data_IF_064799639055
#
_entry.id   IF_064799639055
#
_cell.length_a   1.000
_cell.length_b   1.000
_cell.length_c   1.000
_cell.angle_alpha   90.00
_cell.angle_beta   90.00
_cell.angle_gamma   90.00
#
_symmetry.space_group_name_H-M   'P 1'
#
loop_
_entity.id
_entity.type
_entity.pdbx_description
1 polymer ?
#
# COMPACT_ATOMS: atom_id res chain seq x y z
N UNK A 1 12.49 68.36 1.07
CA UNK A 1 13.25 67.25 0.76
C UNK A 1 12.46 66.09 0.90
N UNK A 2 12.04 65.66 -0.31
CA UNK A 2 10.93 64.39 -0.94
C UNK A 2 12.13 63.36 -0.53
N UNK A 3 11.29 62.21 0.29
CA UNK A 3 11.51 61.14 0.19
C UNK A 3 10.69 60.10 -0.43
N UNK A 4 11.17 59.80 -1.75
CA UNK A 4 10.34 58.64 -2.39
C UNK A 4 10.22 57.20 -1.54
N UNK A 5 9.11 56.78 -1.70
CA UNK A 5 9.21 55.32 -0.78
C UNK A 5 8.89 54.23 -1.92
N UNK A 6 9.68 53.30 -2.01
CA UNK A 6 10.21 51.68 -2.97
C UNK A 6 8.84 51.53 -2.72
N UNK A 7 8.17 50.90 -4.22
CA UNK A 7 7.34 50.04 -4.51
C UNK A 7 7.82 48.61 -3.46
N UNK A 8 6.57 48.12 -2.75
CA UNK A 8 6.77 46.82 -1.98
C UNK A 8 6.68 46.17 -3.49
N UNK A 9 6.94 44.99 -4.03
CA UNK A 9 6.52 43.62 -4.67
C UNK A 9 5.63 43.02 -3.96
N UNK A 10 4.69 42.23 -5.11
CA UNK A 10 3.68 41.43 -4.89
C UNK A 10 4.54 40.09 -4.64
N UNK A 11 4.21 39.16 -3.60
CA UNK A 11 4.53 37.64 -3.89
C UNK A 11 4.01 37.39 -5.04
N UNK A 12 4.68 36.28 -5.79
CA UNK A 12 4.60 35.53 -6.91
C UNK A 12 3.19 34.56 -6.49
N UNK A 13 2.58 34.65 -7.37
CA UNK A 13 1.68 33.97 -7.13
C UNK A 13 1.91 32.15 -7.29
N UNK A 14 1.45 31.15 -6.62
CA UNK A 14 1.80 29.85 -6.56
C UNK A 14 1.35 29.34 -7.80
N UNK A 15 2.29 28.25 -8.52
CA UNK A 15 1.99 28.02 -9.57
C UNK A 15 0.56 27.42 -9.85
N UNK A 16 -0.55 28.02 -10.31
CA UNK A 16 -1.74 26.93 -11.11
C UNK A 16 -1.49 25.44 -11.77
N UNK A 17 -1.19 25.11 -11.32
CA UNK A 17 -1.25 23.69 -11.83
C UNK A 17 -2.19 22.96 -12.96
N UNK A 18 -1.86 23.06 -14.43
CA UNK A 18 -2.62 22.82 -15.63
C UNK A 18 -3.73 22.02 -15.15
N UNK A 19 -4.46 22.27 -15.50
CA UNK A 19 -5.73 21.34 -15.49
C UNK A 19 -5.71 20.23 -15.96
N UNK A 20 -5.81 18.97 -15.01
CA UNK A 20 -5.52 17.41 -15.12
C UNK A 20 -6.08 16.82 -16.47
N UNK A 21 -5.78 16.31 -17.57
CA UNK A 21 -6.06 15.97 -18.72
C UNK A 21 -7.44 14.96 -18.47
N UNK A 22 -8.13 14.58 -19.61
CA UNK A 22 -9.39 13.86 -19.68
C UNK A 22 -9.03 12.24 -19.00
N UNK A 23 -7.87 11.77 -19.40
CA UNK A 23 -7.01 10.34 -19.23
C UNK A 23 -6.86 10.63 -17.78
N UNK A 24 -6.52 11.77 -17.32
CA UNK A 24 -5.82 11.74 -15.75
C UNK A 24 -7.12 11.33 -15.26
N UNK A 25 -8.14 12.31 -14.75
CA UNK A 25 -9.48 12.55 -14.53
C UNK A 25 -9.84 11.17 -14.52
N UNK A 26 -9.97 10.51 -15.53
CA UNK A 26 -10.59 9.01 -15.63
C UNK A 26 -10.10 8.27 -14.78
N UNK A 27 -8.84 8.13 -14.88
CA UNK A 27 -7.89 7.05 -13.91
C UNK A 27 -8.23 7.70 -12.51
N UNK A 28 -8.06 8.44 -12.08
CA UNK A 28 -8.46 8.63 -10.60
C UNK A 28 -10.30 8.36 -10.35
N UNK A 29 -10.73 8.55 -11.27
CA UNK A 29 -11.94 8.49 -11.14
C UNK A 29 -12.04 6.88 -10.77
N UNK A 30 -11.57 5.78 -11.41
CA UNK A 30 -11.50 4.51 -11.40
C UNK A 30 -10.85 4.78 -10.10
N UNK A 31 -9.76 4.62 -9.58
CA UNK A 31 -9.05 4.57 -8.63
C UNK A 31 -9.89 4.80 -7.34
N UNK A 32 -10.96 5.62 -7.31
CA UNK A 32 -12.02 5.98 -6.11
C UNK A 32 -13.00 5.07 -6.43
N UNK A 33 -13.60 4.46 -7.64
CA UNK A 33 -14.47 3.48 -7.90
C UNK A 33 -14.41 2.10 -7.33
N UNK A 34 -12.61 2.02 -7.48
CA UNK A 34 -12.41 0.59 -7.40
C UNK A 34 -12.21 0.45 -5.99
N UNK A 35 -11.84 1.45 -5.19
CA UNK A 35 -11.72 1.77 -3.82
C UNK A 35 -13.21 1.30 -3.09
N UNK A 36 -14.31 2.04 -3.65
CA UNK A 36 -15.34 2.05 -3.03
C UNK A 36 -16.11 1.02 -3.42
N UNK A 37 -16.31 0.23 -4.49
CA UNK A 37 -17.48 -0.96 -4.95
C UNK A 37 -16.58 -1.76 -5.99
N UNK A 38 -15.33 -2.38 -5.72
CA UNK A 38 -14.68 -3.18 -6.33
C UNK A 38 -14.83 -2.74 -7.75
N UNK A 39 -14.42 -4.18 -8.36
CA UNK A 39 -14.15 -4.30 -10.22
C UNK A 39 -15.90 -4.01 -11.13
N UNK A 40 -16.54 -4.75 -10.24
CA UNK A 40 -18.12 -5.14 -10.32
C UNK A 40 -18.79 -3.64 -9.92
N UNK A 41 -18.62 -3.29 -9.42
CA UNK A 41 -18.99 -1.71 -8.65
C UNK A 41 -18.77 -0.51 -10.00
N UNK A 42 -17.38 -0.72 -10.52
CA UNK A 42 -16.53 0.94 -11.17
C UNK A 42 -16.96 0.12 -12.85
N UNK A 43 -18.39 0.59 -13.03
CA UNK A 43 -18.74 0.49 -14.58
C UNK A 43 -17.76 1.78 -15.43
N UNK A 44 -17.88 1.76 -16.44
CA UNK A 44 -17.36 2.97 -17.73
C UNK A 44 -18.26 3.72 -17.28
N UNK A 45 -19.71 4.02 -17.35
CA UNK A 45 -20.73 4.91 -17.15
C UNK A 45 -20.19 5.57 -15.98
N UNK A 46 -20.11 4.76 -14.61
CA UNK A 46 -20.01 5.72 -13.63
C UNK A 46 -18.33 6.47 -13.66
N UNK A 47 -17.22 5.59 -14.22
CA UNK A 47 -16.25 6.75 -14.45
C UNK A 47 -16.46 7.77 -15.28
N UNK A 48 -17.44 7.37 -16.30
CA UNK A 48 -17.59 8.78 -17.17
C UNK A 48 -17.66 10.00 -16.44
N UNK A 49 -19.04 9.86 -15.53
CA UNK A 49 -20.05 10.61 -15.29
C UNK A 49 -18.67 11.41 -13.74
N UNK A 50 -18.03 10.48 -12.63
CA UNK A 50 -17.23 10.94 -11.70
C UNK A 50 -16.26 11.40 -12.42
N UNK A 51 -15.59 11.21 -13.59
CA UNK A 51 -14.47 12.13 -13.96
C UNK A 51 -14.85 13.40 -14.82
N UNK A 52 -15.93 14.06 -15.42
CA UNK A 52 -16.60 15.04 -16.17
C UNK A 52 -16.01 14.28 -17.33
N UNK A 53 -15.49 13.41 -17.52
CA UNK A 53 -14.80 13.44 -19.37
C UNK A 53 -15.79 13.61 -19.88
N UNK A 54 -15.65 13.85 -21.88
CA UNK A 54 -16.78 13.27 -22.35
C UNK A 54 -16.93 11.93 -22.68
N UNK A 55 -17.97 11.78 -23.25
CA UNK A 55 -18.28 10.12 -23.13
C UNK A 55 -17.26 9.68 -24.37
N UNK A 56 -17.08 10.04 -25.48
CA UNK A 56 -16.47 9.48 -26.66
C UNK A 56 -15.14 9.50 -26.37
N UNK A 57 -14.05 10.17 -25.13
CA UNK A 57 -12.91 9.78 -25.10
C UNK A 57 -12.49 8.96 -24.46
N UNK A 58 -13.57 8.15 -23.99
CA UNK A 58 -13.17 6.78 -22.91
C UNK A 58 -12.26 5.71 -23.98
N UNK A 59 -12.90 5.15 -25.18
CA UNK A 59 -12.18 4.44 -26.18
C UNK A 59 -11.14 4.87 -26.68
N UNK A 60 -11.14 6.14 -26.31
CA UNK A 60 -10.02 7.08 -27.26
C UNK A 60 -8.45 6.79 -26.16
N UNK A 61 -8.74 7.15 -24.90
CA UNK A 61 -7.60 6.78 -24.06
C UNK A 61 -7.50 5.33 -23.72
N UNK A 62 -8.46 4.58 -23.73
CA UNK A 62 -8.26 3.39 -23.43
C UNK A 62 -9.16 2.43 -24.36
N UNK A 63 -8.78 2.00 -25.80
CA UNK A 63 -8.90 1.30 -26.61
C UNK A 63 -9.74 -0.33 -26.04
N UNK A 64 -9.14 -1.04 -24.87
CA UNK A 64 -9.15 -2.19 -24.55
C UNK A 64 -10.09 -1.80 -23.42
N UNK A 65 -10.92 -0.88 -23.36
CA UNK A 65 -12.37 -0.34 -21.99
C UNK A 65 -11.91 -0.57 -21.01
N UNK A 66 -13.05 -1.54 -20.50
CA UNK A 66 -12.47 -1.08 -18.77
C UNK A 66 -11.65 -2.01 -17.89
N UNK A 67 -11.16 -3.52 -18.79
CA UNK A 67 -10.24 -4.07 -18.22
C UNK A 67 -8.48 -2.94 -18.43
N UNK A 68 -8.32 -2.09 -19.52
CA UNK A 68 -7.61 -1.45 -19.99
C UNK A 68 -7.37 -0.75 -18.58
N UNK A 69 -8.11 0.53 -18.54
CA UNK A 69 -8.51 1.53 -17.22
C UNK A 69 -8.60 0.96 -16.29
N UNK A 70 -8.94 -0.17 -15.89
CA UNK A 70 -8.86 -0.78 -14.47
C UNK A 70 -7.40 -1.20 -14.05
N UNK A 71 -6.65 -1.83 -15.49
CA UNK A 71 -5.14 -1.93 -15.10
C UNK A 71 -4.35 -0.75 -14.78
N UNK A 72 -4.65 0.52 -15.91
CA UNK A 72 -3.94 1.56 -15.55
C UNK A 72 -4.07 2.54 -13.88
N UNK A 73 -5.39 2.30 -13.67
CA UNK A 73 -5.66 2.65 -12.22
C UNK A 73 -5.32 1.87 -11.12
N UNK A 74 -5.10 0.06 -11.37
CA UNK A 74 -4.87 -0.59 -10.12
C UNK A 74 -2.90 -0.25 -10.07
N UNK A 75 -2.04 -0.18 -11.40
CA UNK A 75 -0.87 0.21 -11.34
C UNK A 75 -0.85 1.27 -10.18
N UNK A 76 -1.33 2.20 -11.37
CA UNK A 76 -1.29 4.01 -10.43
C UNK A 76 -1.48 3.91 -9.25
N UNK A 77 -2.67 3.27 -8.53
CA UNK A 77 -2.72 3.14 -6.95
C UNK A 77 -1.57 2.16 -6.41
N UNK A 78 -1.02 1.28 -7.12
CA UNK A 78 -0.04 0.44 -6.43
C UNK A 78 1.29 1.35 -6.23
N UNK A 79 1.73 1.74 -6.91
CA UNK A 79 2.88 2.49 -7.16
C UNK A 79 2.71 3.61 -6.11
N UNK A 80 1.70 4.84 -5.79
CA UNK A 80 1.55 5.41 -4.67
C UNK A 80 1.91 5.06 -3.43
N UNK A 81 1.10 3.54 -2.88
CA UNK A 81 1.14 2.65 -2.28
C UNK A 81 2.62 2.36 -1.64
N UNK A 82 3.30 2.20 -2.51
CA UNK A 82 4.69 1.40 -2.72
C UNK A 82 5.44 3.29 -2.44
N UNK A 83 5.02 3.82 -2.99
CA UNK A 83 6.09 5.34 -2.48
C UNK A 83 5.74 5.61 -0.75
N UNK A 84 4.37 5.44 -0.31
CA UNK A 84 3.82 5.72 0.97
C UNK A 84 4.78 4.76 1.65
N UNK A 85 4.59 3.53 1.66
CA UNK A 85 4.76 2.27 2.43
C UNK A 85 6.54 3.30 2.40
N UNK A 86 7.51 2.99 1.40
CA UNK A 86 8.83 3.78 1.25
C UNK A 86 9.35 4.72 2.29
N UNK A 87 8.29 5.88 2.22
CA UNK A 87 8.06 7.34 2.93
C UNK A 87 8.61 6.85 4.23
N UNK A 88 7.52 5.67 4.59
CA UNK A 88 6.97 5.85 6.12
C UNK A 88 8.10 4.97 6.65
N UNK A 89 8.90 3.68 5.91
CA UNK A 89 9.88 3.35 6.10
C UNK A 89 11.49 3.79 6.62
N UNK A 90 11.60 5.03 6.01
CA UNK A 90 12.57 5.33 5.84
C UNK A 90 12.88 6.14 6.85
N UNK A 91 11.91 6.58 8.07
CA UNK A 91 12.46 8.02 8.82
C UNK A 91 13.02 6.95 10.01
N UNK A 92 13.78 7.68 10.91
CA UNK A 92 14.50 7.23 11.99
C UNK A 92 14.37 6.23 13.05
N UNK A 93 12.90 5.99 13.32
CA UNK A 93 11.84 5.34 14.31
C UNK A 93 12.03 3.83 13.82
N UNK A 94 12.40 3.00 15.17
CA UNK A 94 12.30 1.63 15.56
C UNK A 94 11.50 0.92 13.94
N UNK A 95 11.77 -0.24 13.11
CA UNK A 95 10.99 -0.72 12.67
C UNK A 95 9.92 -1.12 13.13
N UNK A 96 9.91 -1.74 13.87
CA UNK A 96 7.98 -2.24 14.61
C UNK A 96 7.13 -0.92 15.33
N UNK A 97 7.60 0.72 15.12
CA UNK A 97 7.04 1.87 15.39
C UNK A 97 6.56 2.04 14.28
N UNK A 98 7.61 1.71 13.26
CA UNK A 98 7.28 2.03 11.38
C UNK A 98 6.19 1.49 11.13
N UNK A 99 6.00 0.28 11.63
CA UNK A 99 4.81 -0.97 10.60
C UNK A 99 4.12 -0.99 11.52
N UNK A 100 3.82 -0.37 12.86
CA UNK A 100 2.14 0.02 13.46
C UNK A 100 2.02 1.11 13.12
N UNK A 101 2.79 2.19 12.94
CA UNK A 101 2.51 3.70 11.90
C UNK A 101 1.28 3.12 10.40
N UNK A 102 1.97 2.05 10.14
CA UNK A 102 1.01 2.02 8.79
C UNK A 102 0.20 1.57 9.02
N UNK A 103 -0.07 0.35 9.84
CA UNK A 103 -1.40 0.25 10.47
C UNK A 103 -2.20 1.74 10.68
N UNK A 104 -1.82 2.03 11.80
CA UNK A 104 -2.70 3.35 11.81
C UNK A 104 -3.14 4.49 11.06
N UNK A 105 -2.03 4.55 10.57
CA UNK A 105 -2.41 5.21 9.05
C UNK A 105 -3.77 5.04 7.91
N UNK A 106 -3.44 3.63 7.85
CA UNK A 106 -4.82 3.18 6.75
C UNK A 106 -6.00 3.33 7.61
N UNK A 107 -6.18 2.79 9.27
CA UNK A 107 -7.24 3.53 10.08
C UNK A 107 -7.64 4.57 9.98
N UNK A 108 -6.77 6.08 10.22
CA UNK A 108 -7.07 7.39 9.83
C UNK A 108 -7.76 7.41 8.61
N UNK A 109 -7.07 6.90 7.79
CA UNK A 109 -7.58 7.44 6.13
C UNK A 109 -8.99 6.61 6.16
N UNK A 110 -9.39 4.99 6.49
CA UNK A 110 -10.70 4.56 6.40
C UNK A 110 -11.64 5.35 7.15
N UNK A 111 -11.00 5.63 8.65
CA UNK A 111 -12.03 7.20 9.32
C UNK A 111 -12.72 7.94 8.53
N UNK A 112 -11.56 8.57 8.09
CA UNK A 112 -12.12 10.02 7.15
C UNK A 112 -12.93 9.72 6.35
N UNK A 113 -12.55 8.29 5.45
CA UNK A 113 -13.67 8.15 4.23
C UNK A 113 -14.58 7.69 4.94
N UNK A 114 -14.90 7.48 6.14
CA UNK A 114 -16.59 6.95 6.65
C UNK A 114 -16.61 5.33 6.18
N UNK A 115 -15.45 4.64 6.50
CA UNK A 115 -15.49 3.21 5.90
C UNK A 115 -15.76 3.02 4.58
N UNK A 116 -15.77 4.16 3.61
CA UNK A 116 -16.59 3.77 2.32
C UNK A 116 -15.89 3.45 1.25
N UNK A 117 -14.25 3.46 1.62
CA UNK A 117 -13.00 3.15 0.80
C UNK A 117 -12.08 1.86 1.43
N UNK A 118 -11.83 1.26 0.68
CA UNK A 118 -10.43 -0.04 1.08
C UNK A 118 -9.60 -0.04 0.05
N UNK A 119 -9.08 -1.06 0.01
CA UNK A 119 -7.28 -1.34 -0.60
C UNK A 119 -8.59 -2.00 -2.31
N UNK A 120 -8.15 -1.15 -3.65
CA UNK A 120 -8.59 -1.25 -4.51
C UNK A 120 -8.09 -2.75 -5.56
N UNK A 121 -6.71 -3.14 -5.16
CA UNK A 121 -6.30 -4.38 -5.06
C UNK A 121 -6.92 -5.51 -4.76
N UNK A 122 -7.49 -5.34 -2.96
CA UNK A 122 -7.62 -6.49 -2.57
C UNK A 122 -9.38 -6.78 -3.28
N UNK A 123 -10.13 -5.62 -2.98
CA UNK A 123 -11.29 -5.56 -3.53
C UNK A 123 -11.26 -6.31 -5.30
N UNK A 124 -10.58 -5.62 -5.89
CA UNK A 124 -10.60 -6.00 -7.09
C UNK A 124 -10.58 -7.61 -7.41
N UNK A 125 -9.10 -8.16 -6.26
CA UNK A 125 -9.03 -9.74 -6.38
C UNK A 125 -9.84 -10.45 -6.06
N UNK A 126 -10.96 -10.24 -5.37
CA UNK A 126 -12.21 -11.05 -4.80
C UNK A 126 -13.31 -10.69 -5.44
N UNK A 127 -12.85 -9.78 -7.03
CA UNK A 127 -14.28 -9.80 -7.80
C UNK A 127 -13.67 -10.44 -9.43
N UNK A 128 -12.52 -10.92 -9.24
CA UNK A 128 -11.79 -11.76 -10.32
C UNK A 128 -12.58 -13.05 -10.90
N UNK A 129 -12.85 -12.92 -12.06
CA UNK A 129 -13.75 -14.02 -12.80
C UNK A 129 -13.27 -14.50 -13.96
N UNK A 130 -13.50 -15.54 -14.84
CA UNK A 130 -13.13 -15.79 -16.14
C UNK A 130 -13.01 -14.46 -17.11
N UNK A 131 -13.64 -13.61 -17.04
CA UNK A 131 -14.07 -12.53 -18.28
C UNK A 131 -12.69 -11.44 -17.93
N UNK A 132 -12.46 -11.70 -16.36
CA UNK A 132 -11.64 -10.49 -15.32
C UNK A 132 -9.88 -11.08 -15.13
N UNK A 133 -10.06 -12.21 -15.37
CA UNK A 133 -8.91 -13.00 -15.22
C UNK A 133 -7.57 -12.07 -15.08
N UNK A 134 -7.06 -11.14 -16.91
CA UNK A 134 -6.05 -10.91 -17.34
C UNK A 134 -5.72 -9.73 -15.93
N UNK A 135 -6.81 -9.75 -14.93
CA UNK A 135 -6.23 -8.13 -13.94
C UNK A 135 -5.68 -9.29 -13.19
N UNK A 136 -5.27 -10.53 -12.61
CA UNK A 136 -4.70 -11.32 -11.57
C UNK A 136 -3.52 -11.11 -11.40
N UNK A 137 -2.86 -11.00 -12.85
CA UNK A 137 -0.75 -11.13 -12.63
C UNK A 137 -0.69 -9.54 -12.28
N UNK A 138 -1.32 -8.59 -12.75
CA UNK A 138 -1.39 -7.25 -11.92
C UNK A 138 -1.67 -6.93 -10.79
N UNK A 139 -2.44 -7.20 -10.16
CA UNK A 139 -2.94 -7.57 -8.80
C UNK A 139 -1.97 -8.10 -7.78
N UNK A 140 -1.49 -9.34 -8.55
CA UNK A 140 -0.39 -10.29 -7.76
C UNK A 140 1.07 -9.60 -7.85
N UNK A 141 1.15 -8.95 -9.10
CA UNK A 141 2.59 -8.43 -8.93
C UNK A 141 2.61 -6.59 -8.27
N UNK A 142 1.69 -6.29 -7.65
CA UNK A 142 1.46 -5.16 -7.24
C UNK A 142 1.58 -5.39 -5.47
N UNK A 143 0.77 -6.64 -5.30
CA UNK A 143 1.18 -7.00 -4.03
C UNK A 143 2.49 -7.75 -3.69
N UNK A 144 3.30 -8.18 -4.75
CA UNK A 144 4.52 -8.51 -4.59
C UNK A 144 5.55 -7.13 -4.42
N UNK A 145 5.55 -6.14 -5.57
CA UNK A 145 5.59 -4.71 -5.20
C UNK A 145 5.67 -4.40 -3.63
N UNK A 146 4.38 -3.97 -2.93
CA UNK A 146 4.21 -3.47 -1.91
C UNK A 146 5.01 -4.63 -0.13
N UNK A 147 5.42 -6.05 -0.84
CA UNK A 147 6.49 -7.18 -0.29
C UNK A 147 7.77 -6.70 -0.09
N UNK A 148 8.00 -6.50 -1.33
CA UNK A 148 9.37 -6.37 -1.77
C UNK A 148 9.90 -5.01 -0.76
N UNK A 149 8.98 -3.88 -0.82
CA UNK A 149 9.37 -2.54 0.00
C UNK A 149 9.14 -2.94 1.43
N UNK A 150 8.34 -3.71 2.26
CA UNK A 150 8.60 -4.24 3.45
C UNK A 150 10.10 -5.19 3.88
N UNK A 151 9.87 -6.09 3.09
CA UNK A 151 11.41 -7.12 3.47
C UNK A 151 12.73 -5.99 3.05
N UNK A 152 12.94 -5.29 2.30
CA UNK A 152 13.93 -4.47 2.50
C UNK A 152 14.18 -3.41 3.64
N UNK A 153 13.20 -3.17 4.08
CA UNK A 153 13.29 -2.60 5.29
C UNK A 153 13.44 -3.52 6.55
N UNK A 154 13.02 -4.37 6.24
CA UNK A 154 14.05 -6.00 7.30
C UNK A 154 15.02 -6.34 7.14
N UNK A 155 15.63 -5.30 6.86
CA UNK A 155 17.54 -6.18 6.54
C UNK A 155 17.84 -6.66 7.59
N UNK A 156 17.82 -6.67 8.90
CA UNK A 156 18.11 -7.27 10.13
C UNK A 156 17.81 -8.61 10.22
N UNK A 157 16.33 -8.88 9.92
CA UNK A 157 16.30 -10.26 9.44
C UNK A 157 15.91 -11.38 8.56
N UNK A 158 16.72 -12.36 8.71
CA UNK A 158 16.95 -13.57 7.48
C UNK A 158 16.25 -14.03 6.87
N UNK A 159 16.78 -14.06 5.38
CA UNK A 159 15.88 -15.07 4.84
C UNK A 159 15.58 -16.49 5.17
N UNK A 160 14.30 -17.72 4.94
CA UNK A 160 13.17 -16.74 4.21
C UNK A 160 12.16 -16.64 5.25
N UNK A 161 12.56 -16.15 6.56
CA UNK A 161 11.83 -15.40 7.88
C UNK A 161 11.42 -13.97 6.86
N UNK A 162 12.44 -13.07 7.00
CA UNK A 162 12.27 -11.59 6.49
C UNK A 162 10.84 -12.14 5.31
N UNK A 163 10.94 -12.45 4.60
CA UNK A 163 10.07 -12.60 3.09
C UNK A 163 8.39 -13.31 3.54
N UNK A 164 8.54 -14.36 4.48
CA UNK A 164 7.24 -14.31 5.37
C UNK A 164 6.76 -13.37 6.35
N UNK A 165 7.12 -12.37 7.16
CA UNK A 165 6.72 -11.52 7.60
C UNK A 165 6.49 -10.54 6.71
N UNK A 166 7.24 -9.89 5.44
CA UNK A 166 6.73 -8.62 4.73
C UNK A 166 5.25 -9.62 4.45
N UNK A 167 4.78 -10.68 3.55
CA UNK A 167 3.60 -11.36 3.53
C UNK A 167 2.58 -11.29 4.12
N UNK A 168 3.11 -11.30 5.77
CA UNK A 168 2.24 -11.32 6.66
C UNK A 168 1.92 -9.86 7.24
N UNK A 169 2.80 -9.12 6.87
CA UNK A 169 2.30 -7.78 6.80
C UNK A 169 0.97 -7.26 6.09
N UNK A 170 0.89 -7.40 5.24
CA UNK A 170 0.40 -7.64 3.68
C UNK A 170 -1.17 -7.90 4.03
N UNK A 171 -1.19 -9.16 3.98
CA UNK A 171 -2.13 -10.11 4.90
C UNK A 171 -3.32 -9.38 5.57
N UNK A 172 -2.50 -8.94 6.37
CA UNK A 172 -2.97 -8.53 8.17
C UNK A 172 -3.59 -7.47 7.68
N UNK A 173 -3.17 -6.49 6.95
CA UNK A 173 -3.22 -4.85 6.79
C UNK A 173 -5.07 -5.43 5.68
N UNK A 174 -5.08 -6.24 4.34
CA UNK A 174 -5.94 -6.51 3.80
C UNK A 174 -6.99 -7.33 4.94
N UNK A 175 -6.95 -8.52 5.46
CA UNK A 175 -8.06 -8.59 6.72
C UNK A 175 -8.48 -7.55 7.47
N UNK A 176 -7.86 -7.36 8.09
CA UNK A 176 -8.04 -5.69 8.80
C UNK A 176 -8.98 -4.74 8.50
N UNK A 177 -8.88 -4.49 7.09
CA UNK A 177 -9.14 -3.53 6.13
C UNK A 177 -10.53 -4.09 6.37
N UNK A 178 -10.61 -5.21 6.09
CA UNK A 178 -11.99 -6.40 5.86
C UNK A 178 -13.06 -5.74 7.01
N UNK A 179 -12.52 -6.28 7.77
CA UNK A 179 -13.33 -5.93 9.04
C UNK A 179 -13.09 -4.64 9.62
N UNK A 180 -12.35 -3.81 9.73
CA UNK A 180 -12.82 -2.38 10.10
C UNK A 180 -14.03 -2.06 9.18
N UNK A 181 -13.82 -1.71 7.74
CA UNK A 181 -14.65 -1.63 6.86
C UNK A 181 -16.21 -2.26 7.41
N UNK A 182 -16.27 -3.63 7.43
CA UNK A 182 -17.73 -4.56 7.67
C UNK A 182 -18.10 -3.90 9.73
N UNK A 183 -17.66 -3.74 10.33
CA UNK A 183 -17.59 -3.15 11.73
C UNK A 183 -18.00 -1.66 12.10
N UNK A 184 -17.47 -0.55 10.86
CA UNK A 184 -16.97 0.93 10.93
C UNK A 184 -16.23 1.05 12.03
N UNK A 185 -14.96 0.03 12.39
CA UNK A 185 -14.16 0.29 13.61
C UNK A 185 -13.13 -0.19 13.37
N UNK A 186 -12.27 1.09 13.62
CA UNK A 186 -10.54 0.79 13.29
C UNK A 186 -9.97 0.02 14.17
N UNK A 187 -10.21 -0.53 15.63
CA UNK A 187 -9.63 -1.28 16.42
C UNK A 187 -9.14 -2.55 15.88
N UNK A 188 -9.84 -3.27 14.53
CA UNK A 188 -8.94 -4.32 13.99
C UNK A 188 -7.83 -4.00 13.46
N UNK A 189 -7.75 -2.48 12.88
CA UNK A 189 -6.60 -2.11 12.05
C UNK A 189 -5.16 -1.95 12.89
N UNK A 190 -5.52 -1.17 14.56
CA UNK A 190 -4.86 -0.45 15.43
C UNK A 190 -4.69 -2.29 15.99
N UNK A 191 -5.01 -2.93 16.88
CA UNK A 191 -4.89 -4.20 17.28
C UNK A 191 -3.96 -5.04 16.05
N UNK A 192 -4.29 -5.39 14.78
CA UNK A 192 -3.54 -6.06 14.00
C UNK A 192 -2.37 -5.41 13.91
N UNK A 193 -2.02 -3.59 13.99
CA UNK A 193 -0.69 -3.51 13.62
C UNK A 193 0.35 -3.80 15.31
N UNK A 194 -0.40 -3.61 16.46
CA UNK A 194 0.33 -3.79 17.67
C UNK A 194 0.91 -4.86 17.71
N UNK A 195 0.07 -6.30 17.08
CA UNK A 195 0.62 -7.63 17.02
C UNK A 195 1.93 -8.03 16.38
N UNK A 196 1.19 -7.27 14.96
CA UNK A 196 2.92 -7.39 13.25
C UNK A 196 4.15 -6.66 14.16
N UNK A 197 3.51 -5.47 14.75
CA UNK A 197 5.23 -5.01 15.60
C UNK A 197 5.46 -5.61 16.79
N UNK A 198 4.91 -6.28 17.31
CA UNK A 198 5.64 -7.46 18.44
C UNK A 198 6.39 -8.03 17.88
N UNK A 199 5.79 -8.94 16.79
CA UNK A 199 6.63 -10.28 15.74
C UNK A 199 8.00 -9.62 15.15
N UNK A 200 7.76 -8.67 14.59
CA UNK A 200 9.01 -8.06 13.92
C UNK A 200 10.06 -7.56 14.74
N UNK A 201 9.37 -6.88 16.48
CA UNK A 201 10.54 -6.85 17.51
C UNK A 201 10.83 -8.06 17.72
N UNK A 202 10.12 -9.44 18.12
CA UNK A 202 10.96 -10.55 18.38
C UNK A 202 11.85 -11.15 16.96
N UNK A 203 11.33 -11.21 15.96
CA UNK A 203 12.26 -11.59 14.51
C UNK A 203 13.51 -10.86 15.07
N UNK A 204 13.39 -9.52 15.23
CA UNK A 204 15.12 -8.92 15.19
C UNK A 204 16.01 -9.08 16.51
N UNK A 205 15.07 -8.94 17.52
CA UNK A 205 15.78 -9.69 18.88
C UNK A 205 16.59 -11.07 18.45
N UNK A 206 15.98 -12.20 17.82
CA UNK A 206 16.47 -13.53 17.83
C UNK A 206 17.46 -13.18 16.95
N UNK A 207 17.20 -12.37 15.85
CA UNK A 207 18.30 -12.60 14.50
C UNK A 207 19.49 -12.01 15.20
N UNK A 208 19.03 -10.96 16.34
CA UNK A 208 20.85 -10.23 16.85
C UNK A 208 21.10 -11.12 17.94
N UNK A 209 20.43 -11.80 18.79
CA UNK A 209 21.30 -13.23 19.72
C UNK A 209 21.81 -14.35 18.68
N UNK A 210 21.25 -14.38 17.40
CA UNK A 210 21.86 -15.56 16.98
C UNK A 210 23.25 -15.09 15.92
N UNK A 211 23.52 -13.90 15.78
CA UNK A 211 24.51 -13.37 15.61
C UNK A 211 26.11 -12.90 16.64
N UNK A 212 25.48 -13.16 17.82
CA UNK A 212 26.17 -13.09 19.11
C UNK A 212 26.48 -14.29 19.13
N UNK A 213 25.95 -15.17 18.92
CA UNK A 213 25.93 -16.39 19.46
C UNK A 213 26.22 -17.36 18.70
N UNK A 214 27.37 -17.41 17.73
CA UNK A 214 27.11 -18.44 16.61
C UNK A 214 27.57 -20.15 16.73
N UNK A 215 28.14 -19.80 17.91
CA UNK A 215 27.98 -21.54 19.16
C UNK A 215 27.59 -22.27 19.19
N UNK A 216 25.94 -22.46 18.82
CA UNK A 216 25.26 -23.43 18.80
C UNK A 216 25.44 -24.61 17.98
N UNK A 217 26.42 -25.11 18.06
CA UNK A 217 26.90 -26.45 17.33
C UNK A 217 26.82 -27.17 18.11
N UNK A 218 26.25 -28.26 17.97
CA UNK A 218 26.00 -29.61 18.84
C UNK A 218 26.92 -30.45 19.21
N UNK A 219 27.34 -30.30 19.90
CA UNK A 219 28.85 -30.94 20.43
C UNK A 219 28.73 -31.92 20.26
N UNK A 220 30.24 -32.37 19.22
CA UNK A 220 30.40 -33.89 18.76
C UNK A 220 30.20 -35.02 20.50
N UNK A 221 29.87 -35.85 20.21
CA UNK A 221 29.58 -37.06 21.31
C UNK A 221 30.66 -37.58 21.07
N UNK A 222 31.20 -37.49 22.32
CA UNK A 222 32.47 -38.02 22.68
C UNK A 222 32.08 -39.62 22.46
N UNK A 223 32.71 -40.24 21.48
CA UNK A 223 32.86 -41.81 21.34
C UNK A 223 33.53 -42.19 22.62
N UNK A 224 32.62 -42.76 23.61
CA UNK A 224 33.20 -43.76 24.50
C UNK A 224 33.60 -44.91 23.85
N UNK A 225 35.39 -45.06 24.30
CA UNK A 225 36.13 -46.32 23.38
C UNK A 225 35.66 -46.82 24.61
N UNK A 226 34.80 -48.40 24.45
CA UNK A 226 34.94 -49.30 25.51
C UNK A 226 36.40 -50.50 25.20
N UNK A 227 36.43 -50.17 26.47
CA UNK A 227 37.63 -51.22 27.31
C UNK A 227 37.23 -52.92 26.79
#
# INVERSE_FOLDING_TARGET
MNAAAAPTAKPKSRAESAPASSRERMIEAAISLLRATGLTGAGINQVIAASGAPKGSMYHHFPGGKLELATVALIRWGERVAEGLAAQLAGPAPLPDKVRGIFEGTARTMAHAQYARSCSVGAVSLDLDEETAALAPVCAGIFASWQAVLAAAMHGIPEPRRDALARFVISSIQGAQVQSRAARDNRYLVEAGAIVAALIAQALEESSHARENPAGQPHPRRSRKGD
#
